data_IF_442652034536
#
_entry.id   IF_442652034536
#
_cell.length_a   1.000
_cell.length_b   1.000
_cell.length_c   1.000
_cell.angle_alpha   90.00
_cell.angle_beta   90.00
_cell.angle_gamma   90.00
#
_symmetry.space_group_name_H-M   'P 1'
#
loop_
_entity.id
_entity.type
_entity.pdbx_description
1 polymer ?
#
# COMPACT_ATOMS: atom_id res chain seq x y z
N UNK A 1 -0.50 18.06 24.33
CA UNK A 1 0.02 16.39 23.85
C UNK A 1 -0.64 16.69 22.53
N UNK A 2 0.17 16.44 21.47
CA UNK A 2 -0.13 16.45 20.01
C UNK A 2 -1.11 14.83 20.17
N UNK A 3 -1.96 14.77 19.72
CA UNK A 3 -2.49 13.52 19.54
C UNK A 3 -2.15 13.45 17.67
N UNK A 4 -1.25 12.05 17.98
CA UNK A 4 -0.71 11.54 16.46
C UNK A 4 -1.82 10.47 15.97
N UNK A 5 -1.87 10.27 14.87
CA UNK A 5 -2.76 8.80 14.50
C UNK A 5 -1.65 7.92 15.01
N UNK A 6 -2.00 6.81 15.28
CA UNK A 6 -0.81 5.31 15.60
C UNK A 6 -1.06 4.42 14.28
N UNK A 7 -2.40 4.49 14.41
CA UNK A 7 -2.99 3.24 12.66
C UNK A 7 -3.19 4.51 12.08
N UNK A 8 -2.76 3.80 10.35
CA UNK A 8 -2.53 4.36 8.93
C UNK A 8 -3.37 3.40 8.16
N UNK A 9 -4.54 3.60 7.47
CA UNK A 9 -4.60 3.09 6.16
C UNK A 9 -4.41 3.98 5.10
N UNK A 10 -3.69 3.13 4.26
CA UNK A 10 -3.09 3.88 2.64
C UNK A 10 -4.10 2.95 1.67
N UNK A 11 -4.90 3.48 1.13
CA UNK A 11 -5.53 3.08 -0.17
C UNK A 11 -5.31 3.60 -1.38
N UNK A 12 -4.73 2.49 -2.23
CA UNK A 12 -4.54 2.29 -3.63
C UNK A 12 -4.74 1.49 -4.15
N UNK A 13 -5.39 1.16 -5.73
CA UNK A 13 -5.82 0.26 -6.45
C UNK A 13 -4.62 -0.61 -6.84
N UNK A 14 -2.96 -0.58 -6.74
CA UNK A 14 -2.16 -1.11 -6.70
C UNK A 14 -1.20 -1.46 -5.79
N UNK A 15 -0.13 -2.23 -5.60
CA UNK A 15 1.25 -2.00 -4.61
C UNK A 15 1.90 -2.06 -5.73
N UNK A 16 2.95 -0.73 -5.40
CA UNK A 16 3.72 -1.04 -5.99
C UNK A 16 5.11 -2.05 -6.30
N UNK A 17 5.25 -3.18 -7.27
CA UNK A 17 6.08 -4.05 -6.47
C UNK A 17 7.34 -4.86 -7.42
N UNK A 18 7.36 -3.30 -8.49
CA UNK A 18 7.92 -3.54 -10.08
C UNK A 18 8.29 -2.36 -10.68
N UNK A 19 8.56 -2.46 -12.06
CA UNK A 19 9.42 -1.20 -12.17
C UNK A 19 8.46 -0.05 -13.11
N UNK A 20 7.31 -0.67 -13.35
CA UNK A 20 6.01 0.00 -13.98
C UNK A 20 5.02 0.14 -13.65
N UNK A 21 4.84 1.20 -12.24
CA UNK A 21 3.79 1.81 -11.41
C UNK A 21 3.68 3.30 -11.44
N UNK A 22 2.80 3.35 -11.57
CA UNK A 22 1.74 4.97 -11.56
C UNK A 22 2.40 5.88 -10.57
N UNK A 23 2.85 7.28 -10.60
CA UNK A 23 3.45 8.09 -9.98
C UNK A 23 2.39 8.27 -8.65
N UNK A 24 1.43 7.79 -8.32
CA UNK A 24 0.00 7.32 -7.32
C UNK A 24 0.34 6.32 -6.32
N UNK A 25 0.74 5.06 -6.95
CA UNK A 25 1.19 4.19 -6.06
C UNK A 25 2.83 3.72 -5.63
N UNK A 26 3.95 4.81 -6.28
CA UNK A 26 4.91 5.27 -5.70
C UNK A 26 4.95 5.73 -4.69
N UNK A 27 4.08 6.78 -4.23
CA UNK A 27 4.17 7.78 -3.74
C UNK A 27 3.68 7.09 -2.02
N UNK A 28 2.31 6.59 -2.53
CA UNK A 28 1.26 5.95 -1.44
C UNK A 28 2.61 4.88 -0.49
N UNK A 29 3.07 4.19 -1.69
CA UNK A 29 3.61 3.08 -1.14
C UNK A 29 5.66 3.75 -0.13
N UNK A 30 5.68 4.57 -0.78
CA UNK A 30 6.80 5.56 -0.35
C UNK A 30 6.75 6.37 1.38
N UNK A 31 5.20 6.65 1.26
CA UNK A 31 4.84 7.06 2.59
C UNK A 31 4.33 6.11 3.19
N UNK A 32 3.32 5.40 2.98
CA UNK A 32 3.62 4.29 4.13
C UNK A 32 4.57 3.38 4.68
N UNK A 33 5.68 2.95 3.79
CA UNK A 33 7.10 2.72 4.12
C UNK A 33 7.65 3.78 5.26
N UNK A 34 7.48 5.69 4.70
CA UNK A 34 8.09 6.49 6.08
C UNK A 34 7.11 6.22 7.38
N UNK A 35 5.78 5.89 7.05
CA UNK A 35 5.09 6.39 8.43
C UNK A 35 5.12 4.40 9.22
N UNK A 36 5.68 3.37 8.32
CA UNK A 36 5.70 2.38 9.52
C UNK A 36 7.11 2.68 9.80
N UNK A 37 8.23 3.18 9.62
CA UNK A 37 9.70 3.96 10.15
C UNK A 37 10.03 4.49 11.18
N UNK A 38 8.56 5.14 11.57
CA UNK A 38 7.85 6.31 12.25
C UNK A 38 7.46 5.91 13.12
N UNK A 39 7.25 4.12 13.43
CA UNK A 39 6.39 3.53 14.39
C UNK A 39 5.21 3.46 14.28
N UNK A 40 4.55 3.53 13.63
CA UNK A 40 3.46 3.72 13.01
C UNK A 40 2.84 2.27 12.65
N UNK A 41 1.61 1.70 13.07
CA UNK A 41 1.12 0.73 12.61
C UNK A 41 0.01 0.90 11.32
N UNK A 42 0.85 0.53 10.00
CA UNK A 42 -0.09 0.71 8.58
C UNK A 42 -0.40 -0.45 8.24
N UNK A 43 -1.68 -0.17 7.51
CA UNK A 43 -2.16 -1.50 6.55
C UNK A 43 -2.13 -0.46 5.15
N UNK A 44 -1.68 -1.41 3.97
CA UNK A 44 -1.74 -0.66 2.72
C UNK A 44 -3.03 -1.71 2.08
N UNK A 45 -4.23 -1.17 1.37
CA UNK A 45 -5.00 -2.03 1.09
C UNK A 45 -5.22 -1.80 -0.67
N UNK A 46 -5.22 -2.49 -1.12
CA UNK A 46 -5.03 -2.75 -2.86
C UNK A 46 -6.20 -3.65 -3.20
N UNK A 47 -6.40 -3.24 -4.55
CA UNK A 47 -7.44 -4.68 -5.44
C UNK A 47 -6.60 -6.09 -5.62
N UNK A 48 -6.76 -6.73 -6.45
CA UNK A 48 -7.03 -7.88 -6.75
C UNK A 48 -6.24 -8.09 -8.03
N UNK A 49 -6.60 -6.70 -8.65
CA UNK A 49 -6.06 -6.38 -10.11
C UNK A 49 -4.64 -5.90 -10.05
N UNK A 50 -3.68 -6.75 -10.98
CA UNK A 50 -2.52 -6.22 -11.39
C UNK A 50 -2.38 -5.40 -12.51
N UNK A 51 -3.38 -5.28 -13.42
CA UNK A 51 -3.73 -4.78 -14.66
C UNK A 51 -4.12 -3.50 -14.65
N UNK A 52 -4.02 -2.27 -15.08
CA UNK A 52 -4.90 -1.29 -15.17
C UNK A 52 -6.10 -1.04 -16.31
N UNK A 53 -5.79 -1.89 -17.36
CA UNK A 53 -6.61 -1.52 -18.50
C UNK A 53 -7.63 -2.64 -18.35
N UNK A 54 -7.27 -3.81 -17.73
CA UNK A 54 -8.51 -4.93 -17.90
C UNK A 54 -9.03 -4.94 -16.65
N UNK A 55 -8.64 -4.65 -15.34
CA UNK A 55 -8.89 -4.88 -13.79
C UNK A 55 -9.59 -6.19 -13.36
N UNK A 56 -9.09 -7.26 -13.81
CA UNK A 56 -9.18 -8.66 -13.37
C UNK A 56 -8.45 -8.88 -12.00
N UNK A 57 -9.11 -9.83 -11.81
CA UNK A 57 -8.69 -10.41 -9.97
C UNK A 57 -7.60 -11.61 -10.41
N UNK A 58 -6.53 -10.95 -10.70
CA UNK A 58 -5.63 -11.86 -10.63
C UNK A 58 -4.76 -12.36 -9.33
N UNK A 59 -4.91 -11.84 -8.48
CA UNK A 59 -4.81 -12.02 -6.65
C UNK A 59 -5.73 -12.54 -6.55
N UNK A 60 -5.60 -13.76 -5.41
CA UNK A 60 -6.24 -14.33 -4.31
C UNK A 60 -6.51 -12.81 -3.33
N UNK A 61 -7.98 -12.84 -3.20
CA UNK A 61 -7.93 -11.97 -1.47
C UNK A 61 -7.49 -12.13 -0.31
N UNK A 62 -6.91 -11.72 0.31
CA UNK A 62 -6.32 -12.24 1.48
C UNK A 62 -5.01 -10.83 2.50
N UNK A 63 -4.30 -11.02 2.78
CA UNK A 63 -3.45 -9.82 3.86
C UNK A 63 -1.73 -10.80 3.14
N UNK A 64 -0.87 -10.06 3.16
CA UNK A 64 0.53 -10.22 2.58
C UNK A 64 1.47 -8.93 3.67
N UNK A 65 2.30 -9.95 4.60
CA UNK A 65 3.26 -8.89 4.74
C UNK A 65 4.36 -8.48 3.72
N UNK A 66 4.46 -7.07 3.82
CA UNK A 66 5.87 -6.28 2.94
C UNK A 66 6.81 -5.66 3.77
N UNK A 67 8.39 -5.86 4.15
CA UNK A 67 8.90 -4.70 4.54
C UNK A 67 8.59 -4.83 5.92
N UNK A 68 8.13 -5.52 6.74
CA UNK A 68 7.27 -5.62 7.90
C UNK A 68 6.19 -4.37 8.71
N UNK A 69 5.30 -4.48 7.66
CA UNK A 69 4.00 -4.00 7.09
C UNK A 69 2.93 -4.86 6.56
#
# INVERSE_FOLDING_TARGET
MSSTAERLAFVCPRFATGATVGGAETLLKNQAQRAAAAGRRVTFLTTCASNHFTWHNERQPGRSSWGGM
#
